data_IF_692223973882
#
_entry.id   IF_692223973882
#
_cell.length_a   1.000
_cell.length_b   1.000
_cell.length_c   1.000
_cell.angle_alpha   90.00
_cell.angle_beta   90.00
_cell.angle_gamma   90.00
#
_symmetry.space_group_name_H-M   'P 1'
#
loop_
_entity.id
_entity.type
_entity.pdbx_description
1 polymer ?
#
# COMPACT_ATOMS: atom_id res chain seq x y z
N UNK A 1 -28.42 18.17 -0.35
CA UNK A 1 -27.64 18.81 -0.95
C UNK A 1 -26.22 17.61 -0.46
N UNK A 2 -25.08 17.21 -1.55
CA UNK A 2 -24.42 16.13 -1.53
C UNK A 2 -23.11 16.65 -2.31
N UNK A 3 -22.48 16.86 -0.92
CA UNK A 3 -21.27 17.99 -0.65
C UNK A 3 -20.20 16.98 -1.60
N UNK A 4 -19.36 17.43 -2.82
CA UNK A 4 -18.55 17.35 -3.32
C UNK A 4 -17.16 17.16 -3.15
N UNK A 5 -17.27 16.73 -1.71
CA UNK A 5 -15.52 16.77 -1.24
C UNK A 5 -14.99 15.27 -2.53
N UNK A 6 -14.67 15.77 -3.75
CA UNK A 6 -13.41 15.58 -4.46
C UNK A 6 -12.10 14.96 -3.48
N UNK A 7 -12.16 13.91 -2.73
CA UNK A 7 -10.72 13.27 -2.49
C UNK A 7 -9.68 13.44 -3.20
N UNK A 8 -8.51 14.78 -2.42
CA UNK A 8 -7.60 15.48 -3.28
C UNK A 8 -6.94 13.64 -3.82
N UNK A 9 -6.31 13.86 -4.79
CA UNK A 9 -5.41 13.03 -5.48
C UNK A 9 -4.65 12.42 -4.60
N UNK A 10 -4.19 11.09 -3.76
CA UNK A 10 -3.12 10.71 -3.29
C UNK A 10 -1.91 10.92 -4.35
N UNK A 11 -1.12 11.60 -3.46
CA UNK A 11 0.55 11.73 -3.76
C UNK A 11 0.56 9.82 -4.27
N UNK A 12 2.06 9.89 -4.41
CA UNK A 12 2.81 8.64 -4.56
C UNK A 12 3.41 8.53 -3.20
N UNK A 13 3.95 9.54 -2.53
CA UNK A 13 4.27 9.62 -1.30
C UNK A 13 2.88 9.18 -0.18
N UNK A 14 1.98 9.78 -0.30
CA UNK A 14 0.83 9.57 0.39
C UNK A 14 0.23 7.61 0.67
N UNK A 15 0.51 7.16 -0.06
CA UNK A 15 0.03 6.11 -0.84
C UNK A 15 0.98 4.86 0.01
N UNK A 16 2.55 5.27 -0.26
CA UNK A 16 3.45 4.92 1.07
C UNK A 16 3.27 4.63 2.05
N UNK A 17 2.93 5.96 2.46
CA UNK A 17 2.06 6.04 3.92
C UNK A 17 1.16 5.80 4.77
N UNK A 18 0.41 5.45 3.95
CA UNK A 18 -0.90 5.24 4.44
C UNK A 18 -0.86 3.77 4.16
N UNK A 19 0.14 2.99 3.43
CA UNK A 19 0.50 1.57 3.56
C UNK A 19 1.43 0.73 4.74
N UNK A 20 2.20 1.88 5.80
CA UNK A 20 2.82 1.32 6.15
C UNK A 20 2.17 1.73 7.86
N UNK A 21 0.97 3.07 7.50
CA UNK A 21 0.15 2.94 8.68
C UNK A 21 -0.91 1.57 9.31
N UNK A 22 -1.06 0.92 7.67
CA UNK A 22 -2.01 -0.63 7.68
C UNK A 22 -1.09 -1.57 8.19
N UNK A 23 0.22 -1.90 7.68
CA UNK A 23 1.14 -2.43 8.04
C UNK A 23 1.45 -2.45 9.60
N UNK A 24 2.02 -1.42 10.30
CA UNK A 24 1.76 -1.19 11.72
C UNK A 24 0.32 -1.50 12.38
N UNK A 25 -0.69 -0.93 12.11
CA UNK A 25 -1.63 -1.58 12.61
C UNK A 25 -2.12 -2.90 12.73
N UNK A 26 -1.64 -3.49 11.82
CA UNK A 26 -1.89 -5.19 11.64
C UNK A 26 -1.05 -5.71 12.12
N UNK A 27 0.38 -5.03 12.38
CA UNK A 27 1.49 -5.89 13.19
C UNK A 27 1.22 -5.95 14.58
N UNK A 28 0.97 -4.50 14.84
CA UNK A 28 0.54 -4.42 16.68
C UNK A 28 -0.53 -5.15 17.10
N UNK A 29 -1.70 -5.94 15.90
CA UNK A 29 -2.78 -6.25 16.71
C UNK A 29 -2.87 -7.94 16.22
N UNK A 30 -1.63 -8.11 15.69
CA UNK A 30 -1.99 -9.50 15.16
C UNK A 30 -1.95 -10.47 15.98
N UNK A 31 -2.05 -10.33 17.40
CA UNK A 31 -2.69 -11.52 18.48
C UNK A 31 -4.54 -11.04 18.57
N UNK A 32 -4.93 -10.22 18.89
CA UNK A 32 -5.76 -9.79 19.03
C UNK A 32 -7.36 -10.41 18.43
N UNK A 33 -8.40 -10.99 19.10
CA UNK A 33 -9.46 -11.84 18.59
C UNK A 33 -10.56 -10.35 18.82
N UNK A 34 -10.40 -9.75 19.14
CA UNK A 34 -11.32 -8.55 19.48
C UNK A 34 -11.51 -7.54 17.90
N UNK A 35 -10.91 -8.30 17.01
CA UNK A 35 -10.95 -6.72 16.04
C UNK A 35 -10.91 -6.89 14.94
N UNK A 36 -11.06 -8.20 14.10
CA UNK A 36 -11.82 -9.12 12.85
C UNK A 36 -12.16 -8.00 11.80
N UNK A 37 -13.41 -7.01 12.39
CA UNK A 37 -13.93 -6.27 11.39
C UNK A 37 -12.69 -4.87 11.10
N UNK A 38 -12.37 -4.47 11.97
CA UNK A 38 -11.21 -3.59 11.40
C UNK A 38 -9.92 -4.36 11.23
N UNK A 39 -9.59 -4.96 11.08
CA UNK A 39 -8.47 -6.16 10.71
C UNK A 39 -8.70 -6.37 8.97
N UNK A 40 -9.84 -6.05 8.93
CA UNK A 40 -10.34 -6.53 7.23
C UNK A 40 -10.44 -5.47 6.98
N UNK A 41 -10.83 -4.56 7.44
CA UNK A 41 -10.64 -2.74 6.81
C UNK A 41 -9.54 -2.63 6.45
N UNK A 42 -8.35 -2.73 7.18
CA UNK A 42 -7.18 -2.45 6.66
C UNK A 42 -6.51 -3.17 5.91
N UNK A 43 -6.65 -4.61 6.30
CA UNK A 43 -6.65 -5.42 4.86
C UNK A 43 -6.92 -5.41 3.33
N UNK A 44 -8.56 -4.83 3.47
CA UNK A 44 -8.35 -4.37 2.32
C UNK A 44 -7.86 -2.70 1.67
N UNK A 45 -7.18 -2.09 2.35
CA UNK A 45 -7.19 -0.64 2.31
C UNK A 45 -5.60 -1.10 1.90
N UNK A 46 -5.08 -1.73 2.41
CA UNK A 46 -3.61 -2.43 2.45
C UNK A 46 -3.49 -2.76 0.87
N UNK A 47 -4.40 -3.83 0.37
CA UNK A 47 -4.05 -4.23 -0.48
C UNK A 47 -4.75 -3.35 -1.94
N UNK A 48 -5.64 -2.29 -1.88
CA UNK A 48 -5.70 -1.27 -2.52
C UNK A 48 -4.44 -0.20 -2.38
N UNK A 49 -3.66 0.08 -1.44
CA UNK A 49 -2.73 1.03 -1.98
C UNK A 49 -1.57 0.13 -2.74
N UNK A 50 -1.36 -1.13 -2.53
CA UNK A 50 -0.61 -1.82 -3.28
C UNK A 50 -1.18 -1.77 -4.46
N UNK A 51 -2.45 -2.01 -4.80
CA UNK A 51 -2.40 -1.88 -6.49
C UNK A 51 -2.29 -0.55 -6.79
N UNK A 52 -1.99 0.30 -6.13
CA UNK A 52 -1.87 1.39 -6.89
C UNK A 52 -0.22 2.02 -6.92
N UNK A 53 0.22 1.67 -5.46
CA UNK A 53 2.00 1.63 -5.83
C UNK A 53 2.05 0.58 -7.39
N UNK A 54 1.42 -0.57 -7.54
CA UNK A 54 2.24 -1.21 -8.53
C UNK A 54 1.50 -0.82 -10.05
N UNK A 55 0.51 0.07 -9.80
CA UNK A 55 -0.39 1.42 -10.86
C UNK A 55 1.23 2.19 -11.64
N UNK A 56 1.57 2.62 -10.47
CA UNK A 56 2.44 3.75 -10.26
C UNK A 56 3.88 3.04 -10.88
N UNK A 57 4.15 1.67 -10.39
CA UNK A 57 5.29 1.21 -10.98
C UNK A 57 5.38 0.97 -12.57
N UNK A 58 4.48 0.35 -12.69
CA UNK A 58 4.09 -0.36 -13.65
C UNK A 58 3.51 0.05 -15.33
N UNK A 59 2.78 0.97 -14.62
CA UNK A 59 1.35 1.38 -15.37
C UNK A 59 -0.06 0.63 -15.32
N UNK A 60 -0.36 1.05 -15.85
CA UNK A 60 -1.94 0.98 -15.71
C UNK A 60 -2.68 0.06 -17.53
N UNK A 61 -1.70 -0.24 -18.08
CA UNK A 61 -2.27 -0.60 -19.54
C UNK A 61 -2.36 0.90 -20.19
N UNK A 62 -3.13 1.83 -19.76
CA UNK A 62 -3.57 2.86 -20.18
C UNK A 62 -2.73 3.77 -20.79
N UNK A 63 -1.75 3.95 -19.54
CA UNK A 63 -0.66 4.70 -19.31
C UNK A 63 0.79 4.41 -19.03
N UNK A 64 1.69 4.93 -19.47
CA UNK A 64 3.20 4.64 -19.19
C UNK A 64 3.50 4.92 -17.83
N UNK A 65 4.40 4.31 -16.72
CA UNK A 65 4.94 4.69 -15.84
C UNK A 65 5.44 6.49 -15.45
N UNK A 66 4.99 7.18 -14.65
CA UNK A 66 5.77 8.72 -14.80
C UNK A 66 7.52 8.09 -13.74
N UNK A 67 8.19 9.07 -14.48
CA UNK A 67 9.51 8.89 -13.45
C UNK A 67 9.54 9.25 -12.66
N UNK A 68 8.92 10.46 -12.26
CA UNK A 68 9.14 11.10 -11.37
C UNK A 68 8.32 10.57 -9.91
N UNK A 69 7.21 10.21 -10.30
CA UNK A 69 6.36 9.47 -9.28
C UNK A 69 6.87 8.40 -8.91
N UNK A 70 7.58 7.42 -9.86
CA UNK A 70 8.13 5.71 -9.62
C UNK A 70 9.20 6.62 -8.88
N UNK A 71 9.85 7.78 -8.58
CA UNK A 71 10.85 7.88 -8.18
C UNK A 71 10.95 8.67 -6.31
N UNK A 72 9.55 9.11 -6.67
CA UNK A 72 8.96 9.62 -5.17
C UNK A 72 8.74 8.20 -4.12
N UNK A 73 7.97 7.76 -5.08
CA UNK A 73 7.39 6.14 -4.74
C UNK A 73 8.50 5.42 -3.62
N UNK A 74 9.69 5.04 -4.84
CA UNK A 74 10.97 4.30 -4.27
C UNK A 74 11.21 4.92 -2.64
N UNK A 75 11.79 6.22 -2.73
CA UNK A 75 12.64 6.83 -2.10
C UNK A 75 11.56 6.45 -0.98
N UNK A 76 10.32 7.24 -0.74
CA UNK A 76 9.49 7.32 0.72
C UNK A 76 9.72 5.61 0.98
N UNK A 77 9.64 4.58 -0.07
CA UNK A 77 9.06 3.01 0.07
C UNK A 77 10.17 2.67 1.31
N UNK A 78 11.45 3.12 0.57
CA UNK A 78 12.49 2.94 1.40
C UNK A 78 13.22 3.59 2.75
N UNK A 79 12.56 4.97 2.87
CA UNK A 79 13.02 5.98 3.75
C UNK A 79 12.70 5.28 5.12
N UNK A 80 11.78 4.36 4.97
CA UNK A 80 11.31 3.41 6.80
C UNK A 80 11.31 2.35 6.48
N UNK A 81 10.51 1.70 7.53
CA UNK A 81 11.23 -0.16 7.97
C UNK A 81 9.74 -0.39 7.10
N UNK A 82 9.08 0.17 6.06
CA UNK A 82 8.21 -0.02 5.22
C UNK A 82 8.49 -1.95 4.22
N UNK A 83 9.22 -1.88 3.64
CA UNK A 83 10.12 -3.11 3.38
C UNK A 83 9.81 -4.66 4.15
N UNK A 84 10.79 -3.92 5.50
CA UNK A 84 10.44 -4.87 6.51
C UNK A 84 8.89 -5.65 7.03
N UNK A 85 8.30 -4.38 7.36
CA UNK A 85 6.99 -4.69 7.83
C UNK A 85 5.72 -5.72 6.47
N UNK A 86 6.36 -5.31 5.25
CA UNK A 86 5.67 -6.20 3.78
C UNK A 86 5.93 -7.20 3.88
N UNK A 87 7.21 -7.51 4.31
CA UNK A 87 7.27 -8.78 4.00
C UNK A 87 6.99 -10.21 5.09
N UNK A 88 7.07 -9.33 6.41
CA UNK A 88 6.35 -10.05 7.12
C UNK A 88 5.21 -10.62 6.90
N UNK A 89 4.23 -9.25 6.73
CA UNK A 89 2.77 -9.28 6.19
C UNK A 89 2.56 -9.90 5.36
N UNK A 90 3.18 -10.59 3.91
CA UNK A 90 3.17 -11.21 2.75
C UNK A 90 2.50 -12.30 2.88
N UNK A 91 2.89 -12.82 3.51
CA UNK A 91 2.20 -14.63 3.76
C UNK A 91 0.52 -14.24 4.20
N UNK A 92 -0.04 -13.15 4.70
CA UNK A 92 -1.13 -12.80 4.56
C UNK A 92 -1.95 -11.90 3.81
N UNK A 93 -1.36 -11.42 3.21
CA UNK A 93 -1.70 -11.12 1.88
C UNK A 93 -2.17 -11.89 0.48
N UNK A 94 -3.24 -12.11 0.33
CA UNK A 94 -3.84 -12.74 -1.06
C UNK A 94 -2.89 -12.47 -2.32
N UNK A 95 -2.65 -13.89 -2.57
CA UNK A 95 -1.56 -13.97 -3.76
C UNK A 95 -1.75 -13.00 -5.09
N UNK A 96 -2.27 -12.55 -5.50
CA UNK A 96 -2.59 -11.18 -6.67
C UNK A 96 -2.06 -10.19 -6.38
N UNK A 97 -1.25 -10.19 -4.79
CA UNK A 97 -0.28 -8.80 -4.52
C UNK A 97 1.26 -9.13 -4.28
N UNK A 98 1.41 -10.41 -4.80
CA UNK A 98 3.15 -11.04 -3.91
C UNK A 98 3.79 -10.27 -5.33
N UNK A 99 3.36 -9.75 -6.59
CA UNK A 99 4.14 -9.21 -7.80
C UNK A 99 4.88 -7.96 -7.04
N UNK A 100 4.90 -7.43 -5.70
CA UNK A 100 5.57 -6.66 -5.25
C UNK A 100 6.94 -6.68 -4.98
N UNK A 101 7.07 -8.20 -4.33
CA UNK A 101 8.53 -8.47 -4.55
C UNK A 101 9.42 -8.45 -5.36
N UNK A 102 8.77 -8.59 -6.97
CA UNK A 102 9.91 -7.92 -7.65
C UNK A 102 10.25 -6.82 -7.79
N UNK A 103 9.84 -5.63 -7.10
CA UNK A 103 10.20 -4.38 -7.26
C UNK A 103 11.82 -4.31 -6.21
N UNK A 104 11.60 -5.23 -5.38
CA UNK A 104 13.25 -5.29 -4.72
C UNK A 104 14.36 -6.14 -5.13
N UNK A 105 13.95 -6.74 -6.23
CA UNK A 105 14.83 -7.98 -6.82
C UNK A 105 15.00 -7.42 -8.36
#
# INVERSE_FOLDING_TARGET
MKGLFKTKPRTPVDIVRQTRECLVHLDLHSGSRSGDAKRDEKMTELSKNIRDMKSILYGNGESEPVTEACVQLTQEFFRENTLRLLIIHLPKLNLEVCNLTCFCL
#
